data_IF_548583112321
#
_entry.id   IF_548583112321
#
_cell.length_a   1.000
_cell.length_b   1.000
_cell.length_c   1.000
_cell.angle_alpha   90.00
_cell.angle_beta   90.00
_cell.angle_gamma   90.00
#
_symmetry.space_group_name_H-M   'P 1'
#
loop_
_entity.id
_entity.type
_entity.pdbx_description
1 polymer ?
#
# COMPACT_ATOMS: atom_id res chain seq x y z
N UNK A 1 1.79 -3.09 -10.88
CA UNK A 1 1.54 -2.21 -10.20
C UNK A 1 0.39 -2.86 -9.63
N UNK A 2 -0.96 -2.73 -9.64
CA UNK A 2 -1.88 -3.65 -9.38
C UNK A 2 -1.74 -4.91 -9.10
N UNK A 3 -1.46 -5.94 -9.46
CA UNK A 3 -1.05 -7.03 -9.12
C UNK A 3 -0.29 -7.27 -7.88
N UNK A 4 0.70 -6.18 -7.21
CA UNK A 4 1.42 -5.98 -6.11
C UNK A 4 0.52 -5.83 -5.03
N UNK A 5 -0.62 -4.98 -5.13
CA UNK A 5 -1.18 -4.31 -3.94
C UNK A 5 -2.60 -6.12 -3.85
N UNK A 6 -2.77 -6.34 -4.87
CA UNK A 6 -3.61 -7.10 -5.01
C UNK A 6 -3.09 -8.45 -4.02
N UNK A 7 -2.12 -8.44 -4.89
CA UNK A 7 -1.27 -10.06 -3.57
C UNK A 7 -1.07 -9.15 -2.11
N UNK A 8 -0.76 -7.87 -1.98
CA UNK A 8 -0.78 -7.65 -0.50
C UNK A 8 -2.21 -7.43 0.05
N UNK A 9 -2.99 -7.24 -0.29
CA UNK A 9 -4.06 -6.22 0.50
C UNK A 9 -5.27 -7.09 0.00
N UNK A 10 -5.68 -8.09 -1.03
CA UNK A 10 -6.56 -8.58 -1.54
C UNK A 10 -7.28 -7.53 -2.11
N UNK A 11 -6.91 -6.25 -3.06
CA UNK A 11 -7.23 -5.16 -3.72
C UNK A 11 -8.31 -6.06 -4.99
N UNK A 12 -9.11 -5.34 -5.43
CA UNK A 12 -10.14 -5.47 -6.09
C UNK A 12 -9.75 -4.39 -7.27
N UNK A 13 -9.76 -4.71 -8.38
CA UNK A 13 -10.09 -4.14 -9.46
C UNK A 13 -11.70 -3.69 -10.05
N UNK A 14 -12.23 -2.02 -9.69
CA UNK A 14 -13.27 -1.75 -10.04
C UNK A 14 -13.81 -1.04 -11.20
N UNK A 15 -12.15 -0.52 -11.72
CA UNK A 15 -12.66 0.33 -12.91
C UNK A 15 -11.14 0.00 -13.80
N UNK A 16 -11.01 0.21 -14.95
CA UNK A 16 -9.67 0.30 -15.86
C UNK A 16 -10.10 0.96 -17.05
N UNK A 17 -9.41 2.20 -17.31
CA UNK A 17 -9.94 3.02 -18.65
C UNK A 17 -8.59 3.80 -18.85
N UNK A 18 -8.53 4.68 -20.07
CA UNK A 18 -7.57 5.44 -20.29
C UNK A 18 -8.45 6.75 -21.10
N UNK A 19 -8.20 7.95 -20.14
CA UNK A 19 -8.71 9.52 -20.44
C UNK A 19 -8.77 9.70 -21.65
N UNK A 20 -9.80 10.33 -22.33
CA UNK A 20 -9.63 10.78 -23.52
C UNK A 20 -8.31 11.42 -24.32
N UNK A 21 -7.69 12.38 -23.13
CA UNK A 21 -6.92 12.77 -23.52
C UNK A 21 -4.94 12.36 -23.39
N UNK A 22 -5.56 10.69 -22.86
CA UNK A 22 -4.17 10.46 -22.43
C UNK A 22 -3.73 9.23 -22.94
N UNK A 23 -3.07 8.61 -23.41
CA UNK A 23 -2.55 6.96 -23.50
C UNK A 23 -1.96 6.56 -22.51
N UNK A 24 -2.68 7.12 -21.18
CA UNK A 24 -2.11 6.42 -20.05
C UNK A 24 -3.48 5.22 -19.35
N UNK A 25 -3.04 4.39 -18.54
CA UNK A 25 -4.17 3.00 -17.82
C UNK A 25 -4.39 4.10 -17.06
N UNK A 26 -5.30 4.38 -16.44
CA UNK A 26 -5.72 4.22 -14.81
C UNK A 26 -6.84 2.91 -14.37
N UNK A 27 -6.24 2.90 -13.23
CA UNK A 27 -6.85 1.67 -12.76
C UNK A 27 -7.50 2.05 -11.11
N UNK A 28 -8.82 2.04 -11.03
CA UNK A 28 -9.60 1.98 -9.85
C UNK A 28 -9.37 0.69 -8.83
N UNK A 29 -9.46 0.76 -7.23
CA UNK A 29 -8.87 -0.20 -6.90
C UNK A 29 -9.47 -0.09 -5.52
N UNK A 30 -10.17 -1.48 -4.78
CA UNK A 30 -10.72 -1.23 -3.65
C UNK A 30 -9.68 -1.77 -2.83
N UNK A 31 -9.54 -1.41 -1.56
CA UNK A 31 -8.53 -1.71 0.05
C UNK A 31 -9.49 -1.75 0.48
N UNK A 32 -9.79 -2.75 1.36
CA UNK A 32 -10.66 -2.80 2.29
C UNK A 32 -11.80 -1.70 2.36
N UNK A 33 -12.52 -1.31 1.71
CA UNK A 33 -13.57 -0.54 1.44
C UNK A 33 -13.42 0.46 1.06
N UNK A 34 -11.59 0.95 0.69
CA UNK A 34 -11.64 2.29 0.06
C UNK A 34 -10.93 2.39 -0.93
N UNK A 35 -11.59 3.14 -2.35
CA UNK A 35 -11.43 2.82 -3.09
C UNK A 35 -9.71 4.18 -3.20
N UNK A 36 -8.85 3.31 -4.39
CA UNK A 36 -7.82 4.35 -4.89
C UNK A 36 -7.27 4.15 -6.16
N UNK A 37 -7.00 5.33 -7.18
CA UNK A 37 -6.65 5.51 -7.79
C UNK A 37 -5.08 4.88 -8.46
N UNK A 38 -5.11 3.92 -9.10
CA UNK A 38 -3.47 4.03 -9.90
C UNK A 38 -3.65 4.73 -11.16
N UNK A 39 -2.39 5.35 -11.61
CA UNK A 39 -2.00 5.54 -12.62
C UNK A 39 -0.66 6.41 -12.47
N UNK A 40 -0.05 6.77 -13.95
CA UNK A 40 0.71 7.55 -13.92
C UNK A 40 0.62 9.05 -13.27
N UNK A 41 1.09 9.69 -12.13
CA UNK A 41 1.16 10.97 -11.43
C UNK A 41 2.17 11.34 -11.52
N UNK A 42 2.52 12.92 -11.21
CA UNK A 42 3.54 13.70 -10.96
C UNK A 42 4.28 12.80 -9.94
N UNK A 43 5.51 12.84 -10.77
CA UNK A 43 6.58 12.21 -10.16
C UNK A 43 6.70 12.49 -8.40
N UNK A 44 6.79 11.57 -7.43
CA UNK A 44 6.55 12.08 -6.50
C UNK A 44 8.03 13.28 -5.79
N UNK A 45 7.63 14.17 -5.36
CA UNK A 45 8.87 15.33 -4.81
C UNK A 45 9.46 13.94 -4.00
N UNK A 46 10.88 14.44 -3.50
CA UNK A 46 11.74 13.59 -2.42
C UNK A 46 11.51 14.11 -1.44
N UNK A 47 10.99 12.90 -0.30
CA UNK A 47 10.45 13.19 1.03
C UNK A 47 8.65 12.88 0.78
N UNK A 48 8.33 11.64 0.95
CA UNK A 48 6.83 11.46 1.21
C UNK A 48 6.59 11.97 2.42
N UNK A 49 5.84 12.71 2.57
CA UNK A 49 5.13 12.99 3.89
C UNK A 49 3.82 12.64 4.08
N UNK A 50 3.16 12.02 3.51
CA UNK A 50 2.25 11.46 3.66
C UNK A 50 2.07 9.81 2.93
N UNK A 51 1.47 9.03 3.96
CA UNK A 51 1.35 7.68 3.43
C UNK A 51 0.30 7.26 4.28
N UNK A 52 -0.29 6.11 3.39
CA UNK A 52 -1.90 5.36 3.34
C UNK A 52 -1.13 4.30 4.90
N UNK A 53 -2.46 4.46 5.56
CA UNK A 53 -2.45 4.18 7.16
C UNK A 53 -3.81 2.76 6.95
N UNK A 54 -3.15 1.57 7.35
CA UNK A 54 -3.69 0.10 7.47
C UNK A 54 -3.99 -0.07 8.93
N UNK A 55 -4.93 -1.00 9.11
CA UNK A 55 -5.02 -1.23 10.30
C UNK A 55 -5.86 -2.58 10.33
N UNK A 56 -5.13 -3.63 10.34
CA UNK A 56 -5.68 -5.16 10.19
C UNK A 56 -5.85 -5.47 11.95
N UNK A 57 -7.04 -6.31 11.50
CA UNK A 57 -7.66 -7.35 12.33
C UNK A 57 -7.33 -8.52 12.78
N UNK A 58 -6.32 -9.10 12.09
CA UNK A 58 -5.47 -10.51 11.83
C UNK A 58 -4.12 -10.22 11.83
N UNK A 59 -3.47 -10.90 12.72
CA UNK A 59 -1.80 -10.72 12.94
C UNK A 59 -1.37 -11.01 11.34
N UNK A 60 -2.12 -12.31 11.02
CA UNK A 60 -1.45 -13.30 9.88
C UNK A 60 -1.49 -12.42 8.63
N UNK A 61 -2.70 -11.74 8.15
CA UNK A 61 -2.96 -10.57 7.34
C UNK A 61 -1.65 -9.59 7.16
N UNK A 62 -1.70 -8.84 8.64
CA UNK A 62 -0.58 -7.66 8.34
C UNK A 62 0.51 -8.48 8.06
N UNK A 63 1.30 -9.58 8.95
CA UNK A 63 2.54 -10.00 8.69
C UNK A 63 2.50 -10.24 7.21
N UNK A 64 1.68 -11.11 6.10
CA UNK A 64 1.53 -11.38 4.84
C UNK A 64 1.58 -10.20 4.05
N UNK A 65 1.15 -9.38 4.10
CA UNK A 65 1.00 -7.52 3.67
C UNK A 65 2.42 -7.24 3.67
N UNK A 66 2.82 -7.09 4.75
CA UNK A 66 4.14 -6.65 5.50
C UNK A 66 4.95 -7.20 4.63
N UNK A 67 5.41 -8.40 5.05
CA UNK A 67 6.37 -9.34 3.74
C UNK A 67 6.50 -9.32 2.74
N UNK A 68 4.73 -8.84 1.65
CA UNK A 68 4.99 -8.52 0.52
C UNK A 68 5.17 -6.87 0.33
N UNK A 69 4.97 -6.07 0.68
CA UNK A 69 5.25 -4.54 0.45
C UNK A 69 6.66 -4.62 1.09
N UNK A 70 7.34 -4.92 1.75
CA UNK A 70 8.84 -4.89 2.10
C UNK A 70 9.92 -5.60 0.71
N UNK A 71 9.66 -6.27 -0.02
CA UNK A 71 9.97 -7.00 -1.74
C UNK A 71 10.04 -5.43 -2.35
N UNK A 72 11.79 -5.65 -2.58
CA UNK A 72 12.32 -4.93 -3.30
C UNK A 72 11.69 -3.35 -2.72
N UNK A 73 11.85 -3.02 -1.07
CA UNK A 73 11.19 -1.75 -0.74
C UNK A 73 12.54 -1.06 -0.84
N UNK A 74 12.25 0.45 -0.77
CA UNK A 74 12.93 1.44 -0.33
C UNK A 74 13.70 1.70 0.71
N UNK A 75 12.35 1.64 1.31
CA UNK A 75 12.61 1.73 2.71
C UNK A 75 11.73 0.76 3.54
N UNK A 76 11.70 0.27 5.12
CA UNK A 76 10.89 -0.20 6.20
C UNK A 76 11.29 0.09 7.79
N UNK A 77 10.48 -0.20 8.15
CA UNK A 77 10.64 -0.17 9.45
C UNK A 77 10.34 -1.34 10.48
N UNK A 78 11.00 -2.07 11.43
CA UNK A 78 10.85 -3.80 12.09
C UNK A 78 9.47 -2.85 12.59
N UNK A 79 8.71 -4.13 12.86
CA UNK A 79 7.26 -4.55 12.67
C UNK A 79 6.97 -4.99 13.95
N UNK A 80 7.92 -4.79 14.84
CA UNK A 80 7.60 -4.87 16.40
C UNK A 80 7.49 -6.45 17.18
N UNK A 81 6.79 -6.72 17.97
CA UNK A 81 6.07 -5.59 19.08
C UNK A 81 6.72 -4.32 19.77
N UNK A 82 5.68 -3.26 19.69
CA UNK A 82 6.21 -2.32 20.33
C UNK A 82 5.31 -1.87 21.50
N UNK A 83 5.48 -0.73 22.33
CA UNK A 83 4.58 -0.30 23.38
C UNK A 83 3.33 0.17 22.79
N UNK A 84 3.69 0.78 22.02
CA UNK A 84 1.55 1.28 21.61
C UNK A 84 1.41 0.65 20.37
N UNK A 85 1.90 -0.64 20.24
CA UNK A 85 1.42 -1.53 18.93
C UNK A 85 1.76 -2.89 18.70
N UNK A 86 1.07 -3.87 18.55
CA UNK A 86 1.50 -5.16 19.09
C UNK A 86 2.80 -5.51 17.46
N UNK A 87 1.91 -4.99 16.67
CA UNK A 87 2.77 -5.06 15.36
C UNK A 87 2.47 -3.32 14.65
N UNK A 88 3.34 -2.80 14.08
CA UNK A 88 3.40 -1.99 13.32
C UNK A 88 4.80 -2.06 12.72
N UNK A 89 4.49 -1.48 11.12
CA UNK A 89 5.43 -1.21 9.83
C UNK A 89 5.02 -0.24 9.31
N UNK A 90 6.34 0.57 8.93
CA UNK A 90 6.10 1.65 7.85
C UNK A 90 6.92 0.67 7.09
N UNK A 91 6.16 1.69 5.50
CA UNK A 91 6.92 0.54 4.47
C UNK A 91 6.93 2.06 3.28
N UNK A 92 8.11 2.16 2.95
CA UNK A 92 8.00 2.83 1.80
C UNK A 92 8.20 2.04 0.36
N UNK A 93 6.86 1.39 -0.54
CA UNK A 93 7.15 0.09 -1.40
C UNK A 93 8.13 0.60 -2.56
N UNK A 94 8.59 -0.65 -3.73
CA UNK A 94 9.04 -0.40 -4.67
C UNK A 94 8.70 0.33 -5.48
N UNK A 95 7.18 1.05 -5.62
CA UNK A 95 6.88 1.81 -6.37
C UNK A 95 7.02 3.63 -5.70
N UNK A 96 7.73 3.92 -4.71
CA UNK A 96 7.50 4.86 -3.81
C UNK A 96 6.33 5.23 -3.01
N UNK A 97 5.51 4.47 -2.92
CA UNK A 97 4.32 4.53 -2.01
C UNK A 97 4.56 4.48 -0.40
N UNK A 98 4.04 5.56 0.32
CA UNK A 98 4.12 5.18 1.35
C UNK A 98 3.11 4.43 2.35
N UNK A 99 3.30 3.11 3.14
CA UNK A 99 2.47 2.27 4.07
C UNK A 99 2.60 2.60 5.48
N UNK A 100 1.73 2.59 6.30
CA UNK A 100 1.76 2.20 7.49
C UNK A 100 0.66 1.61 8.03
N UNK A 101 1.22 0.38 8.44
CA UNK A 101 0.64 -0.80 8.89
C UNK A 101 0.50 -0.98 10.36
N UNK A 102 -0.42 -1.35 11.01
CA UNK A 102 -0.61 -1.53 12.10
C UNK A 102 -1.53 -2.81 12.73
N UNK A 103 -1.50 -3.66 13.91
CA UNK A 103 -2.39 -4.46 14.41
C UNK A 103 -2.12 -4.48 15.69
N UNK A 104 -3.25 -4.09 16.28
CA UNK A 104 -3.06 -4.72 17.98
C UNK A 104 -4.46 -5.64 18.06
N UNK A 105 -3.79 -6.22 19.12
CA UNK A 105 -4.72 -7.73 19.92
C UNK A 105 -5.99 -6.98 20.57
#
# INVERSE_FOLDING_TARGET
MFQFYQNAFHARKTYEGTPPDSDDIHIMMDIYGVENLIGPGVAPGSGNSICCEIRFTDENEFCRAYGILTQESKSHSPEGPFPWATRSGLVEDKFGVGWALYYNE
#
